data_IF_052015891138
#
_entry.id   IF_052015891138
#
_cell.length_a   1.000
_cell.length_b   1.000
_cell.length_c   1.000
_cell.angle_alpha   90.00
_cell.angle_beta   90.00
_cell.angle_gamma   90.00
#
_symmetry.space_group_name_H-M   'P 1'
#
loop_
_entity.id
_entity.type
_entity.pdbx_description
1 polymer ?
#
# COMPACT_ATOMS: atom_id res chain seq x y z
N UNK A 1 -56.07 34.15 7.63
CA UNK A 1 -54.35 33.44 7.39
C UNK A 1 -53.91 34.63 6.38
N UNK A 2 -52.64 35.01 7.33
CA UNK A 2 -51.61 34.65 8.26
C UNK A 2 -51.06 36.08 8.31
N UNK A 3 -50.53 36.13 10.07
CA UNK A 3 -49.67 37.09 9.95
C UNK A 3 -47.89 36.85 10.54
N UNK A 4 -47.16 37.61 9.59
CA UNK A 4 -46.39 38.65 10.50
C UNK A 4 -45.13 37.28 11.30
N UNK A 5 -43.76 37.03 10.74
CA UNK A 5 -42.07 37.18 10.84
C UNK A 5 -41.99 36.75 11.82
N UNK A 6 -40.72 36.28 12.31
CA UNK A 6 -39.42 36.31 12.97
C UNK A 6 -38.63 35.90 12.69
N UNK A 7 -37.21 35.98 12.83
CA UNK A 7 -35.73 36.37 12.67
C UNK A 7 -35.14 35.43 13.71
N UNK A 8 -33.71 35.06 13.53
CA UNK A 8 -33.16 34.73 14.87
C UNK A 8 -32.47 33.27 15.08
N UNK A 9 -30.87 32.38 14.65
CA UNK A 9 -30.04 32.21 15.32
C UNK A 9 -29.91 31.57 16.56
N UNK A 10 -29.55 30.34 16.44
CA UNK A 10 -28.74 30.37 17.79
C UNK A 10 -28.43 28.78 18.87
N UNK A 11 -27.65 28.43 18.98
CA UNK A 11 -27.16 27.69 20.01
C UNK A 11 -28.13 26.16 20.16
N UNK A 12 -27.46 25.17 20.19
CA UNK A 12 -26.86 24.58 21.40
C UNK A 12 -27.29 22.82 21.58
N UNK A 13 -26.73 21.75 21.92
CA UNK A 13 -26.03 21.20 23.28
C UNK A 13 -27.31 20.40 23.69
N UNK A 14 -27.14 19.25 23.33
CA UNK A 14 -27.05 17.58 24.71
C UNK A 14 -27.64 16.35 24.09
N UNK A 15 -26.96 15.25 24.48
CA UNK A 15 -26.58 14.23 25.24
C UNK A 15 -28.08 13.39 24.93
N UNK A 16 -27.72 12.38 24.67
CA UNK A 16 -28.90 10.96 24.48
C UNK A 16 -28.84 10.23 25.31
N UNK A 17 -28.74 10.59 26.43
CA UNK A 17 -29.05 9.48 27.97
C UNK A 17 -30.09 8.36 27.43
N UNK A 18 -29.54 6.98 27.65
CA UNK A 18 -30.73 5.61 27.79
C UNK A 18 -31.49 5.16 27.04
N UNK A 19 -31.06 3.89 26.65
CA UNK A 19 -31.49 3.07 26.57
C UNK A 19 -32.26 1.88 27.83
N UNK A 20 -32.85 1.71 28.41
CA UNK A 20 -32.63 0.55 29.57
C UNK A 20 -33.41 -0.79 28.65
N UNK A 21 -31.69 -1.76 29.41
CA UNK A 21 -32.18 -2.84 29.23
C UNK A 21 -32.82 -3.82 30.53
N UNK A 22 -34.08 -4.60 30.58
CA UNK A 22 -34.30 -5.45 31.31
C UNK A 22 -33.54 -6.43 31.79
N UNK A 23 -33.79 -6.67 33.18
CA UNK A 23 -32.60 -8.05 33.19
C UNK A 23 -33.92 -9.40 33.92
N UNK A 24 -33.49 -10.35 33.31
CA UNK A 24 -34.66 -11.89 33.92
C UNK A 24 -32.73 -12.64 34.85
N UNK A 25 -33.22 -12.69 36.08
CA UNK A 25 -32.70 -13.04 37.07
C UNK A 25 -33.11 -14.84 37.04
N UNK A 26 -32.30 -15.80 36.59
CA UNK A 26 -32.30 -17.08 37.03
C UNK A 26 -31.56 -17.62 38.27
N UNK A 27 -31.77 -18.38 39.17
CA UNK A 27 -31.58 -18.77 40.06
C UNK A 27 -30.27 -19.71 40.38
N UNK A 28 -29.31 -20.12 40.98
CA UNK A 28 -28.72 -21.14 41.60
C UNK A 28 -27.58 -21.84 40.91
N UNK A 29 -26.11 -21.40 41.44
CA UNK A 29 -25.43 -22.80 41.90
C UNK A 29 -24.04 -22.40 41.80
N UNK A 30 -23.45 -21.31 43.60
CA UNK A 30 -22.37 -21.75 43.71
C UNK A 30 -21.42 -21.26 43.16
N UNK A 31 -20.38 -20.21 43.02
CA UNK A 31 -19.02 -19.85 42.81
C UNK A 31 -18.18 -20.50 44.31
N UNK A 32 -17.57 -20.82 43.94
CA UNK A 32 -16.23 -21.03 44.75
C UNK A 32 -15.52 -19.97 44.52
N UNK A 33 -15.42 -19.07 45.29
CA UNK A 33 -14.93 -17.62 44.96
C UNK A 33 -13.23 -18.10 45.68
N UNK A 34 -12.62 -18.54 44.89
CA UNK A 34 -11.24 -18.66 45.35
C UNK A 34 -10.98 -17.37 45.14
N UNK A 35 -10.98 -16.53 46.43
CA UNK A 35 -9.88 -15.59 46.60
C UNK A 35 -8.53 -15.03 46.39
N UNK A 36 -8.32 -15.06 45.03
CA UNK A 36 -6.84 -15.47 45.22
C UNK A 36 -6.81 -13.58 45.58
N UNK A 37 -6.60 -13.45 47.05
CA UNK A 37 -5.58 -12.45 47.65
C UNK A 37 -4.54 -12.48 47.08
N UNK A 38 -3.80 -11.75 45.55
CA UNK A 38 -3.00 -11.46 45.15
C UNK A 38 -2.47 -10.20 46.03
N UNK A 39 -1.75 -10.16 46.79
CA UNK A 39 -1.32 -9.26 47.93
C UNK A 39 -0.17 -7.90 47.15
N UNK A 40 -0.79 -7.82 46.45
CA UNK A 40 -0.01 -6.30 45.67
C UNK A 40 0.70 -5.60 46.57
N UNK A 41 2.04 -5.81 46.50
CA UNK A 41 3.17 -5.37 47.48
C UNK A 41 3.13 -4.53 46.85
N UNK A 42 2.79 -3.26 47.24
CA UNK A 42 2.76 -1.65 47.27
C UNK A 42 4.36 -1.15 47.18
N UNK A 43 4.85 -1.66 45.97
CA UNK A 43 6.07 -1.49 45.69
C UNK A 43 5.98 -0.10 44.99
N UNK A 44 5.98 1.05 45.85
CA UNK A 44 6.07 2.61 45.49
C UNK A 44 6.54 2.90 44.18
N UNK A 45 5.80 2.64 43.05
CA UNK A 45 6.77 3.77 41.78
C UNK A 45 7.01 4.44 41.83
N UNK A 46 7.90 4.45 42.09
CA UNK A 46 9.26 6.05 41.61
C UNK A 46 8.89 6.45 40.33
N UNK A 47 7.68 7.37 40.17
CA UNK A 47 7.51 8.15 38.75
C UNK A 47 8.73 8.40 38.39
N UNK A 48 10.39 8.57 38.66
CA UNK A 48 11.19 8.68 37.79
C UNK A 48 10.73 8.88 36.40
N UNK A 49 10.85 10.25 35.28
CA UNK A 49 9.99 10.28 34.19
C UNK A 49 11.40 9.94 32.84
N UNK A 50 12.05 8.80 33.23
CA UNK A 50 13.25 8.71 32.86
C UNK A 50 13.49 7.35 31.71
N UNK A 51 12.10 6.60 31.81
CA UNK A 51 11.41 5.24 31.01
C UNK A 51 10.74 5.78 29.89
N UNK A 52 9.95 6.85 30.01
CA UNK A 52 9.23 7.59 28.87
C UNK A 52 9.29 7.60 27.74
N UNK A 53 8.54 6.95 26.26
CA UNK A 53 9.24 6.76 25.28
C UNK A 53 9.32 8.45 24.61
N UNK A 54 10.60 8.69 23.96
CA UNK A 54 11.11 9.72 23.48
C UNK A 54 10.26 9.87 21.95
N UNK A 55 9.45 10.81 21.62
CA UNK A 55 8.92 11.10 19.94
C UNK A 55 10.41 11.19 19.26
N UNK A 56 10.52 10.01 19.03
CA UNK A 56 11.54 9.60 17.70
C UNK A 56 11.32 9.25 15.84
N UNK A 57 11.94 9.59 15.06
CA UNK A 57 12.12 8.95 13.86
C UNK A 57 11.54 7.77 14.33
N UNK A 58 11.43 6.57 13.27
CA UNK A 58 12.02 5.02 13.23
C UNK A 58 12.87 4.49 13.19
N UNK A 59 13.97 4.22 13.90
CA UNK A 59 15.24 4.24 13.38
C UNK A 59 15.04 2.74 12.75
N UNK A 60 14.22 2.01 12.85
CA UNK A 60 14.51 0.57 12.24
C UNK A 60 13.15 0.77 11.08
N UNK A 61 13.46 2.08 10.34
CA UNK A 61 12.76 1.79 8.96
C UNK A 61 13.75 1.61 7.92
N UNK A 62 13.54 0.65 7.24
CA UNK A 62 13.85 0.20 6.05
C UNK A 62 14.04 1.02 5.11
N UNK A 63 15.03 1.54 3.82
CA UNK A 63 14.82 2.37 2.73
C UNK A 63 13.38 1.92 1.53
N UNK A 64 12.79 2.43 0.71
CA UNK A 64 11.85 2.01 0.18
C UNK A 64 12.38 1.04 -1.00
N UNK A 65 11.79 0.27 -1.29
CA UNK A 65 12.38 -0.39 -2.29
C UNK A 65 12.33 0.19 -4.10
N UNK A 66 13.48 0.29 -4.37
CA UNK A 66 13.77 0.51 -5.74
C UNK A 66 13.59 -0.36 -7.06
N UNK A 67 12.76 0.24 -8.36
CA UNK A 67 12.72 -0.72 -9.30
C UNK A 67 14.06 -0.79 -9.92
N UNK A 68 14.14 -2.03 -10.99
CA UNK A 68 15.07 -2.07 -11.76
C UNK A 68 15.66 -1.20 -12.35
N UNK A 69 14.85 -0.13 -13.06
CA UNK A 69 15.49 0.96 -13.59
C UNK A 69 15.50 1.94 -12.67
N UNK A 70 15.09 2.66 -11.50
CA UNK A 70 15.52 3.43 -10.83
C UNK A 70 16.80 4.29 -10.92
N UNK A 71 17.02 5.81 -11.65
CA UNK A 71 17.92 6.48 -11.18
C UNK A 71 18.53 6.14 -12.78
N UNK A 72 18.11 5.27 -13.68
CA UNK A 72 18.67 4.61 -14.93
C UNK A 72 17.84 5.80 -16.07
N UNK A 73 18.45 6.44 -17.23
CA UNK A 73 17.93 7.09 -18.32
C UNK A 73 17.53 5.81 -19.48
N UNK A 74 16.54 6.00 -20.05
CA UNK A 74 15.52 5.00 -20.75
C UNK A 74 15.40 5.85 -22.51
N UNK A 75 16.61 5.24 -23.50
CA UNK A 75 16.80 6.06 -24.42
C UNK A 75 16.27 5.29 -25.42
N UNK A 76 15.24 5.50 -26.42
CA UNK A 76 14.37 4.89 -27.51
C UNK A 76 15.49 3.83 -28.37
N UNK A 77 16.71 4.41 -28.73
CA UNK A 77 17.89 3.86 -29.26
C UNK A 77 18.31 2.16 -28.69
N UNK A 78 18.30 1.85 -27.45
CA UNK A 78 18.39 1.02 -26.90
C UNK A 78 17.51 -0.12 -26.57
N UNK A 79 17.59 -0.64 -28.27
CA UNK A 79 16.73 -1.68 -28.61
C UNK A 79 16.44 -2.77 -27.56
N UNK A 80 17.88 -3.52 -27.54
CA UNK A 80 18.65 -4.60 -26.41
C UNK A 80 17.73 -4.34 -24.86
N UNK A 81 17.64 -3.36 -24.39
CA UNK A 81 17.03 -2.70 -23.09
C UNK A 81 15.31 -2.72 -23.35
N UNK A 82 14.67 -2.61 -24.23
CA UNK A 82 13.77 -2.21 -24.59
C UNK A 82 12.86 -3.53 -25.03
N UNK A 83 13.89 -4.25 -25.35
CA UNK A 83 13.29 -5.68 -25.95
C UNK A 83 12.80 -7.08 -24.74
N UNK A 84 13.49 -6.55 -23.78
CA UNK A 84 13.12 -7.18 -22.17
C UNK A 84 11.78 -7.01 -22.29
N UNK A 85 10.85 -5.91 -21.96
CA UNK A 85 9.49 -5.19 -21.69
C UNK A 85 8.65 -5.94 -22.70
N UNK A 86 8.74 -7.10 -23.72
CA UNK A 86 8.09 -7.03 -24.70
C UNK A 86 7.93 -8.78 -24.77
N UNK A 87 6.72 -9.13 -25.20
CA UNK A 87 6.38 -10.53 -25.57
C UNK A 87 7.31 -10.79 -26.71
N UNK A 88 7.95 -11.67 -26.24
CA UNK A 88 8.97 -12.63 -28.05
C UNK A 88 7.77 -12.85 -28.78
N UNK A 89 6.87 -13.37 -28.70
CA UNK A 89 6.04 -14.42 -29.56
C UNK A 89 5.24 -12.93 -30.58
N UNK A 90 4.41 -11.46 -29.77
CA UNK A 90 3.37 -11.09 -29.99
C UNK A 90 3.65 -9.45 -30.59
N UNK A 91 5.08 -9.29 -29.69
CA UNK A 91 5.56 -7.98 -29.73
C UNK A 91 4.40 -7.11 -28.32
N UNK A 92 3.71 -7.77 -27.73
CA UNK A 92 3.24 -6.94 -27.10
C UNK A 92 3.81 -6.45 -25.72
N UNK A 93 3.66 -5.22 -24.82
CA UNK A 93 4.59 -4.58 -24.11
C UNK A 93 3.89 -5.29 -22.56
N UNK A 94 4.81 -5.22 -21.70
CA UNK A 94 3.79 -6.03 -20.70
C UNK A 94 3.37 -4.71 -19.92
N UNK A 95 2.32 -5.55 -19.00
CA UNK A 95 2.16 -4.02 -18.06
C UNK A 95 2.91 -4.07 -16.57
N UNK A 96 3.06 -3.20 -15.70
CA UNK A 96 3.35 -3.43 -14.44
C UNK A 96 3.41 -4.07 -13.78
N UNK A 97 2.56 -4.57 -13.65
CA UNK A 97 2.62 -6.00 -12.88
C UNK A 97 3.27 -7.47 -12.80
N UNK A 98 3.95 -7.47 -14.18
CA UNK A 98 4.94 -8.18 -14.77
C UNK A 98 6.37 -7.42 -14.73
N UNK A 99 6.36 -6.05 -14.79
CA UNK A 99 7.23 -5.77 -15.28
C UNK A 99 8.19 -5.42 -13.76
N UNK A 100 7.46 -5.27 -12.76
CA UNK A 100 7.34 -4.19 -11.50
C UNK A 100 8.34 -3.03 -11.63
N UNK A 101 8.22 -2.01 -12.65
CA UNK A 101 8.78 -1.24 -12.78
C UNK A 101 7.87 -0.33 -12.11
N UNK A 102 8.27 1.25 -11.65
CA UNK A 102 7.65 2.51 -10.83
C UNK A 102 6.68 3.03 -12.05
N UNK A 103 5.76 3.53 -12.16
CA UNK A 103 4.73 3.92 -13.07
C UNK A 103 5.49 5.41 -13.71
N UNK A 104 6.24 5.80 -13.41
CA UNK A 104 6.78 7.11 -14.21
C UNK A 104 7.80 6.03 -14.97
N UNK A 105 8.88 5.16 -14.66
CA UNK A 105 10.03 3.91 -15.60
C UNK A 105 8.60 3.05 -16.56
N UNK A 106 7.74 3.01 -16.20
CA UNK A 106 7.02 2.09 -17.07
C UNK A 106 6.19 2.92 -18.09
N UNK A 107 5.92 4.06 -17.81
CA UNK A 107 5.26 5.45 -19.02
C UNK A 107 6.82 5.53 -19.80
N UNK A 108 7.98 5.82 -19.60
CA UNK A 108 9.44 6.31 -19.95
C UNK A 108 9.27 5.18 -20.95
N UNK A 109 9.74 3.73 -20.75
CA UNK A 109 9.86 2.26 -20.98
C UNK A 109 8.27 2.72 -22.45
N UNK A 110 7.70 2.76 -22.18
CA UNK A 110 6.29 2.75 -22.96
C UNK A 110 6.48 3.19 -23.99
N UNK A 111 6.74 4.38 -24.27
CA UNK A 111 6.88 5.71 -24.99
C UNK A 111 8.29 5.83 -25.95
N UNK A 112 9.19 5.16 -25.12
CA UNK A 112 10.42 4.74 -26.20
C UNK A 112 10.68 3.75 -26.85
N UNK A 113 9.41 2.52 -26.55
CA UNK A 113 8.75 1.23 -27.44
C UNK A 113 8.54 1.84 -28.52
N UNK A 114 7.47 2.55 -28.02
CA UNK A 114 6.63 3.13 -29.13
C UNK A 114 7.19 4.30 -30.20
N UNK A 115 8.09 4.76 -29.95
CA UNK A 115 9.24 5.90 -30.45
C UNK A 115 10.18 5.36 -31.54
N UNK A 116 10.42 3.62 -30.63
CA UNK A 116 11.39 3.25 -31.40
C UNK A 116 10.78 1.91 -32.82
N UNK A 117 9.89 1.60 -32.72
CA UNK A 117 8.62 0.80 -33.29
C UNK A 117 8.28 1.98 -34.60
N UNK A 118 8.13 2.96 -34.62
CA UNK A 118 7.64 4.34 -35.55
C UNK A 118 9.07 4.51 -36.38
N UNK A 119 10.07 4.44 -35.50
CA UNK A 119 11.12 5.10 -36.26
C UNK A 119 11.79 4.23 -37.47
N UNK A 120 12.05 2.66 -36.97
CA UNK A 120 12.12 1.52 -37.61
C UNK A 120 13.44 0.76 -36.83
N UNK A 121 13.86 1.40 -35.43
CA UNK A 121 14.79 0.64 -34.74
C UNK A 121 14.24 -0.85 -34.18
N UNK A 122 12.90 -0.96 -34.11
CA UNK A 122 12.23 -2.06 -33.48
C UNK A 122 11.15 -2.72 -33.55
N UNK A 123 11.15 -3.75 -34.32
CA UNK A 123 9.82 -4.65 -34.73
C UNK A 123 8.23 -4.20 -33.98
N UNK A 124 7.58 -4.35 -34.50
CA UNK A 124 6.15 -4.14 -33.59
C UNK A 124 5.84 -5.85 -33.38
N UNK A 125 5.76 -6.46 -34.21
CA UNK A 125 4.72 -7.82 -33.86
C UNK A 125 5.57 -9.02 -33.37
N UNK A 126 7.06 -8.45 -33.37
CA UNK A 126 7.54 -9.83 -33.08
C UNK A 126 8.66 -9.29 -32.23
N UNK A 127 10.00 -10.06 -31.34
CA UNK A 127 10.81 -9.31 -30.77
C UNK A 127 12.10 -9.54 -31.51
N UNK A 128 13.20 -8.99 -31.74
CA UNK A 128 13.98 -9.24 -32.54
C UNK A 128 14.54 -10.74 -32.04
N UNK A 129 14.80 -11.51 -32.86
CA UNK A 129 15.74 -12.86 -32.89
C UNK A 129 17.09 -12.71 -31.91
N UNK A 130 17.60 -11.80 -31.94
CA UNK A 130 19.10 -11.31 -32.00
C UNK A 130 19.45 -11.15 -30.06
N UNK A 131 17.78 -10.63 -29.99
CA UNK A 131 17.60 -10.15 -28.33
C UNK A 131 17.15 -11.45 -27.35
N UNK A 132 16.58 -12.91 -28.10
CA UNK A 132 16.10 -13.75 -27.50
C UNK A 132 16.53 -14.38 -26.49
N UNK A 133 18.08 -14.22 -26.25
CA UNK A 133 18.73 -14.98 -25.09
C UNK A 133 19.13 -14.35 -24.12
N UNK A 134 18.64 -12.74 -23.83
CA UNK A 134 18.81 -11.63 -22.97
C UNK A 134 18.32 -12.64 -21.76
N UNK A 135 18.66 -12.12 -20.79
CA UNK A 135 18.41 -12.19 -19.55
C UNK A 135 16.67 -11.55 -19.24
N UNK A 136 15.75 -12.58 -18.72
CA UNK A 136 14.65 -12.39 -18.74
C UNK A 136 14.42 -11.85 -17.08
N UNK A 137 14.11 -10.46 -17.20
CA UNK A 137 13.45 -9.66 -15.83
C UNK A 137 12.23 -9.75 -15.85
N UNK A 138 11.60 -10.24 -16.99
CA UNK A 138 9.98 -10.05 -16.83
C UNK A 138 9.57 -12.18 -16.00
N UNK A 139 8.74 -11.62 -14.68
CA UNK A 139 8.69 -12.98 -14.48
C UNK A 139 7.13 -14.29 -15.30
N UNK A 140 7.14 -13.90 -16.02
CA UNK A 140 6.19 -14.88 -17.06
C UNK A 140 7.02 -16.55 -17.42
N UNK A 141 6.46 -17.39 -17.44
CA UNK A 141 6.01 -18.54 -17.57
C UNK A 141 4.96 -18.56 -18.69
N UNK A 142 5.56 -18.83 -20.02
CA UNK A 142 4.93 -19.87 -20.98
C UNK A 142 4.85 -21.17 -20.47
N UNK A 143 3.59 -21.92 -21.51
CA UNK A 143 2.90 -23.46 -20.76
C UNK A 143 4.04 -23.58 -22.14
N UNK A 144 4.75 -24.16 -21.86
CA UNK A 144 5.65 -25.31 -22.73
C UNK A 144 4.59 -26.44 -23.47
#
# INVERSE_FOLDING_TARGET
>A
MAAVVAICSGLGRKELTRLATAAVCFPHRDPHAVLWSRGCSQYKQVTSNEDMPVPMENPYKEPLKKCILCGKRVDYKNVQLLSQFISPFTGCIYGRHITGLCGKKQKEITKAIKRAQILGFMPVTYKDPAYLKDPKVCNIRYRE
#
